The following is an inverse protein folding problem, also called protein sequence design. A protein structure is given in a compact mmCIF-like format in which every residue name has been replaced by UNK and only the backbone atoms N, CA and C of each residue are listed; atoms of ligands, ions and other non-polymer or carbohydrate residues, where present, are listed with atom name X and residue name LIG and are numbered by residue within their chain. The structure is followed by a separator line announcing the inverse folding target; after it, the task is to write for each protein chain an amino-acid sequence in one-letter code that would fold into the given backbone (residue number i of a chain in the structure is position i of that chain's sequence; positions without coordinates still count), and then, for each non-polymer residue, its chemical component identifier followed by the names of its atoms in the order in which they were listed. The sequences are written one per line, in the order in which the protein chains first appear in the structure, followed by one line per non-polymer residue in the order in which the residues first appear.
data_IF_199404655333
#
_entry.id   IF_199404655333
#
_cell.length_a   1.000
_cell.length_b   1.000
_cell.length_c   1.000
_cell.angle_alpha   90.00
_cell.angle_beta   90.00
_cell.angle_gamma   90.00
#
_symmetry.space_group_name_H-M   'P 1'
#
loop_
_entity.id
_entity.type
_entity.pdbx_description
1 polymer ?
#
# COMPACT_ATOMS: atom_id res chain seq x y z
N UNK A 1 -8.66 -59.16 -13.84
CA UNK A 1 -8.38 -58.38 -13.82
C UNK A 1 -8.77 -56.84 -13.01
N UNK A 2 -8.26 -56.55 -12.27
CA UNK A 2 -8.16 -55.47 -11.28
C UNK A 2 -7.95 -54.20 -11.70
N UNK A 3 -9.43 -53.02 -12.02
CA UNK A 3 -8.96 -51.92 -11.94
C UNK A 3 -8.56 -51.22 -10.61
N UNK A 4 -7.25 -50.54 -10.72
CA UNK A 4 -7.24 -49.61 -9.20
C UNK A 4 -8.25 -48.37 -9.62
N UNK A 5 -7.93 -47.94 -8.37
CA UNK A 5 -9.06 -46.58 -8.37
C UNK A 5 -8.27 -45.44 -8.60
N UNK A 6 -9.16 -44.66 -9.53
CA UNK A 6 -9.13 -43.20 -9.88
C UNK A 6 -8.73 -42.66 -8.95
N UNK A 7 -7.68 -41.87 -8.50
CA UNK A 7 -7.15 -40.61 -6.82
C UNK A 7 -7.70 -39.54 -8.13
N UNK A 8 -8.84 -38.87 -7.26
CA UNK A 8 -9.62 -37.76 -8.08
C UNK A 8 -8.90 -36.62 -7.30
N UNK A 9 -7.94 -35.96 -8.26
CA UNK A 9 -7.89 -34.43 -7.15
C UNK A 9 -8.45 -33.60 -7.34
N UNK A 10 -8.61 -32.73 -6.34
CA UNK A 10 -9.95 -31.83 -6.11
C UNK A 10 -9.34 -30.73 -6.96
N UNK A 11 -9.84 -30.95 -8.45
CA UNK A 11 -10.08 -29.75 -9.17
C UNK A 11 -10.28 -28.39 -8.66
N UNK A 12 -9.26 -27.79 -8.98
CA UNK A 12 -9.28 -26.61 -9.16
C UNK A 12 -10.81 -25.29 -9.30
N UNK A 13 -11.42 -25.47 -9.96
CA UNK A 13 -12.71 -25.36 -10.70
C UNK A 13 -13.53 -25.63 -9.67
N UNK A 14 -13.63 -26.74 -8.60
CA UNK A 14 -14.94 -27.30 -7.44
C UNK A 14 -14.48 -26.32 -6.17
N UNK A 15 -13.10 -26.13 -6.14
CA UNK A 15 -12.63 -25.22 -4.80
C UNK A 15 -12.94 -23.63 -5.28
N UNK A 16 -13.16 -23.56 -6.57
CA UNK A 16 -13.19 -22.23 -6.98
C UNK A 16 -14.68 -21.74 -6.80
N UNK A 17 -15.62 -22.68 -7.66
CA UNK A 17 -17.31 -23.05 -7.08
C UNK A 17 -17.77 -22.70 -5.50
N UNK A 18 -16.82 -23.54 -5.26
CA UNK A 18 -17.71 -23.25 -3.87
C UNK A 18 -17.30 -22.16 -2.67
N UNK A 19 -15.96 -22.04 -3.32
CA UNK A 19 -15.61 -20.83 -2.59
C UNK A 19 -16.77 -19.56 -3.14
N UNK A 20 -16.94 -19.41 -4.41
CA UNK A 20 -17.53 -18.50 -4.96
C UNK A 20 -19.20 -18.45 -4.67
N UNK A 21 -19.78 -19.51 -4.27
CA UNK A 21 -21.07 -20.20 -4.14
C UNK A 21 -21.19 -19.51 -2.76
N UNK A 22 -20.24 -19.02 -1.62
CA UNK A 22 -20.08 -19.07 -0.09
C UNK A 22 -19.88 -17.27 0.06
N UNK A 23 -19.48 -16.69 -1.43
CA UNK A 23 -18.72 -15.23 -1.40
C UNK A 23 -20.01 -14.83 -2.01
N UNK A 24 -20.89 -15.16 -2.67
CA UNK A 24 -21.60 -14.32 -3.59
C UNK A 24 -23.06 -14.07 -2.42
N UNK A 25 -23.10 -15.30 -1.26
CA UNK A 25 -24.40 -15.42 -0.64
C UNK A 25 -23.94 -14.09 0.81
N UNK A 26 -22.46 -14.36 1.38
CA UNK A 26 -21.93 -13.20 1.92
C UNK A 26 -21.98 -11.94 1.93
N UNK A 27 -21.42 -11.41 0.23
CA UNK A 27 -21.42 -10.06 -0.58
C UNK A 27 -22.76 -9.78 -0.60
N UNK A 28 -24.02 -9.91 -0.08
CA UNK A 28 -25.34 -9.60 -0.31
C UNK A 28 -25.53 -8.88 0.71
N UNK A 29 -25.58 -9.86 2.16
CA UNK A 29 -25.42 -8.98 3.51
C UNK A 29 -24.77 -8.00 3.53
N UNK A 30 -22.98 -8.42 3.74
CA UNK A 30 -21.94 -7.43 3.40
C UNK A 30 -22.16 -6.32 2.72
N UNK A 31 -22.57 -6.29 1.55
CA UNK A 31 -23.09 -4.94 0.52
C UNK A 31 -24.37 -4.22 1.02
N UNK A 32 -24.95 -5.05 1.62
CA UNK A 32 -26.32 -3.57 2.31
C UNK A 32 -25.32 -3.08 3.23
N UNK A 33 -24.84 -3.57 4.18
CA UNK A 33 -24.34 -2.96 5.40
C UNK A 33 -23.04 -2.08 5.03
N UNK A 34 -22.02 -2.80 4.06
CA UNK A 34 -21.20 -1.53 3.13
C UNK A 34 -21.81 -0.44 2.73
N UNK A 35 -23.22 -0.65 2.30
CA UNK A 35 -23.59 0.51 1.52
C UNK A 35 -24.33 2.00 2.50
N UNK A 36 -24.25 1.45 3.90
CA UNK A 36 -25.34 2.28 4.83
C UNK A 36 -23.87 2.84 5.40
N UNK A 37 -23.04 2.21 6.35
CA UNK A 37 -21.70 2.70 6.55
C UNK A 37 -20.65 3.10 5.41
N UNK A 38 -21.12 2.70 4.38
CA UNK A 38 -20.24 3.44 3.07
C UNK A 38 -20.64 4.85 2.68
N UNK A 39 -21.39 5.43 2.84
CA UNK A 39 -22.01 6.83 3.07
C UNK A 39 -21.82 7.33 3.78
N UNK A 40 -21.89 7.48 5.38
CA UNK A 40 -21.45 8.19 6.42
C UNK A 40 -19.79 8.05 6.13
N UNK A 41 -18.87 6.88 5.62
CA UNK A 41 -17.38 7.16 5.72
C UNK A 41 -17.03 8.05 4.52
N UNK A 42 -17.98 7.72 3.77
CA UNK A 42 -17.93 8.33 2.09
C UNK A 42 -17.64 10.10 2.23
N UNK A 43 -19.10 10.46 3.19
CA UNK A 43 -19.00 12.12 3.57
C UNK A 43 -18.07 12.39 4.18
N UNK A 44 -17.34 12.06 5.09
CA UNK A 44 -16.30 12.27 6.53
C UNK A 44 -14.77 12.37 5.31
N UNK A 45 -14.86 11.41 4.96
CA UNK A 45 -13.41 11.12 4.17
C UNK A 45 -13.74 12.03 3.21
N UNK A 46 -14.77 12.58 2.68
CA UNK A 46 -14.91 14.00 1.25
C UNK A 46 -14.50 15.05 1.92
N UNK A 47 -15.08 15.10 3.54
CA UNK A 47 -14.56 16.40 4.10
C UNK A 47 -13.12 16.29 3.98
N UNK A 48 -12.49 15.46 5.32
CA UNK A 48 -10.87 15.26 5.45
C UNK A 48 -10.28 15.19 4.26
N UNK A 49 -10.59 14.51 2.94
CA UNK A 49 -9.89 15.09 1.80
C UNK A 49 -9.85 16.22 1.07
N UNK A 50 -10.94 16.93 1.80
CA UNK A 50 -10.87 18.51 0.82
C UNK A 50 -10.23 19.11 1.77
N UNK A 51 -10.16 18.84 3.04
CA UNK A 51 -9.39 20.03 3.69
C UNK A 51 -7.88 19.77 3.71
N UNK A 52 -7.67 18.08 3.71
CA UNK A 52 -6.07 17.65 3.63
C UNK A 52 -5.36 17.72 1.67
N UNK A 53 -6.25 17.91 1.13
CA UNK A 53 -6.29 18.38 -0.08
C UNK A 53 -5.39 20.35 0.01
N UNK A 54 -6.34 20.88 0.17
CA UNK A 54 -5.95 22.75 0.76
C UNK A 54 -4.50 22.52 1.08
N UNK A 55 -4.44 21.73 2.14
CA UNK A 55 -3.26 22.24 3.16
C UNK A 55 -1.86 21.55 2.30
N UNK A 56 -2.39 20.07 1.77
CA UNK A 56 -1.12 19.70 0.73
C UNK A 56 -0.88 20.59 -0.53
N UNK A 57 -2.17 21.23 -0.85
CA UNK A 57 -1.29 22.37 -2.69
C UNK A 57 -1.19 23.24 -1.99
N UNK A 58 -1.01 24.02 -0.10
CA UNK A 58 0.04 25.05 -0.19
C UNK A 58 1.08 24.77 0.29
N UNK A 59 1.44 23.57 0.93
CA UNK A 59 2.32 23.14 1.48
C UNK A 59 3.50 22.62 0.34
N UNK A 60 3.15 21.83 -1.10
CA UNK A 60 3.74 21.63 -2.24
C UNK A 60 4.32 22.35 -2.81
N UNK A 61 3.15 23.79 -2.88
CA UNK A 61 3.96 24.90 -3.56
C UNK A 61 5.07 25.30 -2.91
N UNK A 62 5.14 25.56 -1.51
CA UNK A 62 6.07 26.01 -1.30
C UNK A 62 7.20 25.10 -0.96
N UNK A 63 7.23 24.01 -0.84
CA UNK A 63 8.09 22.66 -0.50
C UNK A 63 8.91 22.15 -2.13
N UNK A 64 8.54 22.72 -3.14
CA UNK A 64 9.19 22.03 -4.40
C UNK A 64 10.31 22.32 -4.76
N UNK A 65 10.80 23.09 -4.09
CA UNK A 65 12.11 23.45 -4.53
C UNK A 65 13.27 22.42 -3.74
N UNK A 66 12.96 22.11 -2.50
CA UNK A 66 13.88 21.34 -1.61
C UNK A 66 13.67 19.43 -1.94
N UNK A 67 12.25 19.19 -2.86
CA UNK A 67 12.14 17.95 -3.31
C UNK A 67 13.44 16.96 -4.25
N UNK A 68 14.08 17.78 -4.84
CA UNK A 68 14.95 17.39 -6.06
C UNK A 68 16.42 16.39 -4.84
N UNK A 69 16.60 16.85 -3.63
CA UNK A 69 17.86 16.27 -2.85
C UNK A 69 17.37 15.18 -2.34
N UNK A 70 15.90 15.01 -1.45
CA UNK A 70 15.31 13.56 -1.73
C UNK A 70 15.02 12.64 -2.60
N UNK A 71 14.66 12.87 -3.33
CA UNK A 71 14.90 12.61 -4.56
C UNK A 71 16.09 11.44 -5.17
N UNK A 72 16.90 12.33 -5.31
CA UNK A 72 18.38 11.66 -5.64
C UNK A 72 19.02 10.37 -4.78
N UNK A 73 18.73 11.06 -3.02
CA UNK A 73 18.99 10.14 -2.05
C UNK A 73 18.12 8.82 -2.00
N UNK A 74 16.92 9.00 -2.58
CA UNK A 74 15.90 7.51 -2.90
C UNK A 74 16.70 6.66 -3.80
N UNK A 75 16.91 7.30 -4.70
CA UNK A 75 16.97 7.20 -6.17
C UNK A 75 18.24 5.74 -5.87
N UNK A 76 19.35 6.58 -5.04
CA UNK A 76 20.45 6.00 -4.73
C UNK A 76 20.60 4.69 -4.04
N UNK A 77 19.65 5.24 -2.74
CA UNK A 77 19.48 3.98 -2.38
C UNK A 77 18.37 2.56 -2.89
N UNK A 78 17.63 3.04 -3.93
CA UNK A 78 16.84 1.67 -4.24
C UNK A 78 17.88 1.39 -5.79
N UNK A 79 18.37 1.86 -6.55
CA UNK A 79 19.29 1.37 -7.08
C UNK A 79 20.94 0.53 -6.09
N UNK A 80 21.16 0.81 -4.88
CA UNK A 80 21.95 -0.39 -4.12
C UNK A 80 21.28 -1.42 -4.02
N UNK A 81 19.82 -1.20 -3.18
CA UNK A 81 18.77 -2.43 -3.33
C UNK A 81 18.47 -3.24 -4.19
N UNK A 82 18.50 -2.48 -5.49
CA UNK A 82 18.03 -3.69 -6.52
C UNK A 82 19.31 -4.45 -6.94
N UNK A 83 20.33 -4.04 -7.05
CA UNK A 83 21.81 -4.53 -7.72
C UNK A 83 21.80 -5.87 -6.40
N UNK A 84 21.71 -5.93 -5.49
CA UNK A 84 21.20 -6.92 -4.49
C UNK A 84 20.24 -7.86 -4.71
N UNK A 85 19.14 -7.65 -4.96
CA UNK A 85 18.24 -8.32 -5.15
C UNK A 85 18.37 -9.26 -6.83
N UNK A 86 18.81 -8.23 -8.34
CA UNK A 86 19.07 -8.99 -9.15
C UNK A 86 20.22 -10.00 -9.36
N UNK A 87 20.76 -10.50 -8.35
CA UNK A 87 21.80 -11.57 -8.11
C UNK A 87 20.96 -13.02 -7.39
N UNK A 88 20.01 -12.91 -7.34
CA UNK A 88 18.99 -14.05 -7.45
C UNK A 88 18.69 -15.03 -8.40
N UNK A 89 18.96 -16.06 -8.62
CA UNK A 89 18.11 -17.51 -8.99
C UNK A 89 17.04 -17.79 -9.07
N UNK A 90 15.76 -16.96 -9.69
CA UNK A 90 14.69 -17.44 -10.06
C UNK A 90 13.75 -16.73 -11.30
N UNK A 91 14.50 -17.52 -11.86
CA UNK A 91 13.80 -17.25 -13.46
C UNK A 91 11.91 -16.81 -13.50
N UNK A 92 11.37 -18.00 -12.91
CA UNK A 92 9.51 -17.44 -12.49
C UNK A 92 9.24 -16.39 -11.95
N UNK A 93 9.82 -15.74 -11.22
CA UNK A 93 9.74 -14.25 -10.45
C UNK A 93 10.60 -13.36 -11.22
N UNK A 94 11.57 -13.34 -12.43
CA UNK A 94 12.10 -12.76 -13.26
C UNK A 94 11.21 -12.09 -14.39
N UNK A 95 10.01 -12.69 -14.73
CA UNK A 95 8.81 -12.60 -15.89
C UNK A 95 7.94 -11.61 -15.12
N UNK A 96 7.78 -11.77 -13.98
CA UNK A 96 6.41 -11.26 -13.05
C UNK A 96 7.06 -9.73 -12.51
N UNK A 97 8.15 -9.41 -12.33
CA UNK A 97 9.03 -8.40 -12.43
C UNK A 97 9.40 -7.54 -13.38
N UNK A 98 9.44 -8.32 -14.97
CA UNK A 98 10.03 -7.99 -15.95
C UNK A 98 8.55 -7.02 -16.28
N UNK A 99 7.39 -7.44 -16.49
CA UNK A 99 6.11 -7.34 -16.64
C UNK A 99 5.93 -6.16 -15.94
N UNK A 100 5.93 -6.06 -14.74
CA UNK A 100 5.89 -4.73 -13.63
C UNK A 100 6.58 -4.03 -13.69
N UNK A 101 7.89 -4.47 -14.00
CA UNK A 101 9.13 -3.32 -14.77
C UNK A 101 8.31 -1.91 -15.95
N UNK A 102 8.27 -3.06 -16.73
CA UNK A 102 7.08 -2.62 -18.11
C UNK A 102 6.23 -1.37 -18.10
N UNK A 103 5.50 -2.26 -16.83
CA UNK A 103 4.31 -1.07 -16.62
C UNK A 103 4.74 0.35 -16.09
N UNK A 104 5.45 0.13 -15.16
CA UNK A 104 6.02 1.39 -14.02
C UNK A 104 7.36 2.18 -15.06
N UNK A 105 7.98 1.85 -16.21
CA UNK A 105 8.51 2.76 -16.90
C UNK A 105 7.51 3.45 -18.13
N UNK A 106 6.56 2.65 -18.42
CA UNK A 106 5.39 3.63 -19.30
C UNK A 106 4.74 4.29 -17.86
N UNK A 107 4.65 4.06 -16.44
CA UNK A 107 3.64 5.20 -15.86
C UNK A 107 4.97 6.70 -15.74
N UNK A 108 6.23 5.72 -15.27
CA UNK A 108 7.36 7.05 -15.05
C UNK A 108 7.69 7.67 -16.52
N UNK A 109 7.78 7.62 -17.57
CA UNK A 109 7.21 8.20 -18.82
C UNK A 109 6.38 9.02 -19.05
N UNK A 110 4.64 8.63 -18.79
CA UNK A 110 3.77 9.52 -18.44
C UNK A 110 3.66 10.17 -17.44
N UNK A 111 4.26 10.00 -16.47
CA UNK A 111 4.73 11.04 -15.30
C UNK A 111 5.27 12.36 -14.91
N UNK A 112 6.64 12.29 -16.31
CA UNK A 112 7.81 13.08 -15.91
C UNK A 112 7.40 14.26 -16.38
N UNK A 113 6.24 14.28 -17.45
CA UNK A 113 5.64 15.27 -18.36
C UNK A 113 4.21 16.00 -17.37
N UNK A 114 3.91 15.28 -16.05
CA UNK A 114 2.45 15.45 -15.84
C UNK A 114 2.22 16.49 -14.77
N UNK A 115 1.68 17.48 -14.65
CA UNK A 115 1.44 18.32 -13.11
C UNK A 115 0.54 17.45 -12.23
N UNK A 116 0.84 18.19 -11.08
CA UNK A 116 0.42 17.60 -9.69
C UNK A 116 -1.19 17.12 -10.04
N UNK A 117 -1.98 18.27 -10.85
CA UNK A 117 -3.54 18.24 -11.05
C UNK A 117 -3.75 16.72 -11.57
N UNK A 118 -2.48 16.36 -12.78
CA UNK A 118 -2.84 15.33 -13.90
C UNK A 118 -2.83 14.29 -13.18
N UNK A 119 -1.49 13.88 -12.28
CA UNK A 119 -1.87 12.82 -11.68
C UNK A 119 -2.55 12.31 -11.00
N UNK A 120 -3.08 13.21 -10.08
CA UNK A 120 -4.63 13.15 -9.09
C UNK A 120 -5.75 12.81 -10.05
N UNK A 121 -5.75 13.21 -11.66
CA UNK A 121 -6.85 12.82 -12.07
C UNK A 121 -6.62 11.66 -12.73
N UNK A 122 -5.37 11.22 -12.90
CA UNK A 122 -5.10 9.84 -13.57
C UNK A 122 -5.42 8.57 -12.42
N UNK A 123 -5.14 8.85 -11.35
CA UNK A 123 -5.18 7.60 -9.81
C UNK A 123 -7.16 8.21 -9.77
N UNK A 124 -7.58 8.84 -9.86
CA UNK A 124 -9.16 8.97 -9.96
C UNK A 124 -10.17 7.92 -10.95
N UNK A 125 -9.15 8.49 -12.69
CA UNK A 125 -9.71 7.66 -13.48
C UNK A 125 -8.82 5.82 -13.53
N UNK A 126 -7.88 5.30 -12.82
CA UNK A 126 -7.63 4.25 -12.37
C UNK A 126 -8.44 3.61 -11.23
N UNK A 127 -8.72 4.82 -10.72
CA UNK A 127 -9.95 3.95 -9.53
C UNK A 127 -11.21 3.49 -9.82
N UNK A 128 -11.32 3.93 -11.04
CA UNK A 128 -13.12 3.91 -11.52
C UNK A 128 -12.69 3.09 -12.26
N UNK A 129 -11.48 2.90 -13.40
CA UNK A 129 -11.45 1.94 -14.35
C UNK A 129 -11.25 0.43 -13.71
N UNK A 130 -10.24 0.53 -12.39
CA UNK A 130 -9.64 -0.68 -11.87
C UNK A 130 -9.59 -0.75 -10.42
N UNK A 131 -10.86 -0.53 -10.03
CA UNK A 131 -11.39 -0.74 -8.70
C UNK A 131 -10.34 -1.49 -7.45
N UNK A 132 -10.14 -3.01 -7.98
CA UNK A 132 -9.09 -3.83 -7.73
C UNK A 132 -7.42 -3.69 -7.49
N UNK A 133 -7.12 -2.57 -8.52
CA UNK A 133 -5.51 -1.75 -8.18
C UNK A 133 -5.43 -0.97 -7.34
N UNK A 134 -6.89 -0.42 -7.31
CA UNK A 134 -6.82 1.11 -6.64
C UNK A 134 -6.57 0.50 -4.99
N UNK A 135 -7.61 -0.44 -4.67
CA UNK A 135 -7.41 -1.62 -3.08
C UNK A 135 -6.05 -2.10 -2.70
N UNK A 136 -5.52 -2.64 -4.19
CA UNK A 136 -3.67 -3.31 -3.38
C UNK A 136 -3.19 -2.30 -3.40
N UNK A 137 -3.07 -0.78 -4.38
CA UNK A 137 -2.19 0.03 -4.39
C UNK A 137 -2.71 0.82 -2.84
N UNK A 138 -3.83 0.74 -2.58
CA UNK A 138 -3.84 2.06 -1.15
C UNK A 138 -3.41 1.06 0.27
N UNK A 139 -3.46 -0.36 0.01
CA UNK A 139 -2.96 -0.98 1.41
C UNK A 139 -1.42 -0.85 1.14
N UNK A 140 -0.61 -0.64 0.30
CA UNK A 140 0.79 -0.65 0.43
C UNK A 140 1.11 1.08 0.43
N UNK A 141 0.13 1.93 -0.03
CA UNK A 141 0.39 3.04 0.19
C UNK A 141 0.03 3.57 2.39
N UNK A 142 -0.82 2.55 2.68
CA UNK A 142 -1.40 2.65 3.71
C UNK A 142 -0.29 2.38 4.77
N UNK A 143 0.40 0.81 4.29
CA UNK A 143 1.35 0.66 5.11
C UNK A 143 2.97 1.52 4.87
N UNK A 144 3.14 2.25 3.70
CA UNK A 144 4.50 3.01 3.75
C UNK A 144 4.20 4.20 4.74
N UNK A 145 2.97 4.92 4.49
CA UNK A 145 2.95 6.16 5.55
C UNK A 145 3.02 5.19 6.79
N UNK A 146 2.07 4.66 7.51
CA UNK A 146 1.99 3.98 8.67
C UNK A 146 3.33 3.74 9.17
N UNK A 147 3.91 3.25 8.53
CA UNK A 147 5.71 3.03 8.61
C UNK A 147 6.26 4.15 8.85
N UNK A 148 6.52 5.12 8.34
CA UNK A 148 6.74 6.93 8.56
C UNK A 148 6.60 6.87 9.32
N UNK A 149 4.90 7.30 10.01
CA UNK A 149 4.53 7.72 11.03
C UNK A 149 4.91 7.24 12.20
N UNK A 150 5.21 5.44 12.26
CA UNK A 150 5.77 5.01 13.49
C UNK A 150 7.18 5.19 13.89
N UNK A 151 8.20 5.76 12.60
CA UNK A 151 9.58 5.98 12.61
C UNK A 151 9.67 6.95 13.10
N UNK A 152 8.33 8.28 13.03
CA UNK A 152 8.54 9.32 13.46
C UNK A 152 8.33 9.43 15.06
N UNK A 153 8.14 8.64 15.21
CA UNK A 153 7.74 8.52 17.43
C UNK A 153 8.93 8.85 17.90
N UNK A 154 9.18 9.88 18.88
CA UNK A 154 10.71 9.90 19.39
C UNK A 154 10.43 8.61 20.88
N UNK A 155 10.94 7.94 20.56
CA UNK A 155 11.35 7.05 21.94
C UNK A 155 11.37 7.85 22.94
N UNK A 156 10.77 8.01 23.82
CA UNK A 156 10.97 8.48 25.34
C UNK A 156 12.13 7.97 25.70
N UNK A 157 12.99 8.46 26.01
CA UNK A 157 14.02 8.56 26.55
C UNK A 157 13.83 8.51 27.63
N UNK A 158 13.53 7.70 28.62
CA UNK A 158 12.69 7.91 30.26
C UNK A 158 14.46 7.70 31.17
N UNK A 159 14.61 8.73 31.10
CA UNK A 159 15.65 9.30 32.36
C UNK A 159 14.64 10.16 33.05
N UNK A 160 14.14 9.13 34.26
CA UNK A 160 14.70 10.05 35.70
C UNK A 160 15.23 9.11 36.61
N UNK A 161 16.58 9.09 37.42
CA UNK A 161 16.62 9.45 38.35
C UNK A 161 16.03 8.85 39.81
N UNK A 162 16.13 7.80 40.25
CA UNK A 162 15.48 6.97 41.71
C UNK A 162 16.89 7.44 42.64
N UNK A 163 16.55 8.68 43.04
CA UNK A 163 16.80 9.14 44.35
C UNK A 163 16.10 8.36 45.43
N UNK A 164 17.08 7.85 46.42
CA UNK A 164 16.51 7.33 48.03
C UNK A 164 16.01 6.46 48.40
N UNK A 165 16.99 6.07 48.97
CA UNK A 165 16.91 4.84 50.34
C UNK A 165 17.35 5.64 51.38
N UNK A 166 17.10 5.77 52.31
CA UNK A 166 18.00 6.56 53.66
C UNK A 166 17.23 5.27 54.64
N UNK A 167 19.17 4.32 55.17
CA UNK A 167 18.20 4.06 56.72
C UNK A 167 19.60 3.37 57.10
N UNK A 168 19.97 3.47 58.46
CA UNK A 168 21.17 2.45 59.42
C UNK A 168 22.38 3.36 59.57
N UNK A 169 22.66 3.79 60.29
CA UNK A 169 22.42 3.55 61.79
C UNK A 169 22.41 2.50 62.51
N UNK A 170 24.03 2.35 62.90
CA UNK A 170 24.55 1.85 64.35
C UNK A 170 25.98 1.49 64.19
#
# INVERSE_FOLDING_TARGET
MQRAPEKTTPSFDTAKSEIAGRISREKQSATEALHDAGDDIKQKAAEYASEAKSALFEQATQQQQNLSAHISAFGGALRAASEHLANGDQKSVSKLVLDAAGGLERLSSKLKDKSFEEVLQEVRSMGRDNPGALFVGSMIAGLAIGRIAKSSSPQPTGGPSTETEKAGGV
#
